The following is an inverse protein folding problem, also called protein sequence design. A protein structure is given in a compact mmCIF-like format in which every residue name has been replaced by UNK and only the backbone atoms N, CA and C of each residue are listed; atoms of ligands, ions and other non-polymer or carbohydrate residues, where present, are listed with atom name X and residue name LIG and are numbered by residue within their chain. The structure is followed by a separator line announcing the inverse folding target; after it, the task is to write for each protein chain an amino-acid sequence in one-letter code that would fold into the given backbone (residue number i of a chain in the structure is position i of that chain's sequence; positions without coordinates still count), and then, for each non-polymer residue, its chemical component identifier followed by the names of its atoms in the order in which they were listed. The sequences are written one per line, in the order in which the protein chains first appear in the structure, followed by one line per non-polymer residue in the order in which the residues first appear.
data_IF_819983436618
#
_entry.id   IF_819983436618
#
_cell.length_a   1.000
_cell.length_b   1.000
_cell.length_c   1.000
_cell.angle_alpha   90.00
_cell.angle_beta   90.00
_cell.angle_gamma   90.00
#
_symmetry.space_group_name_H-M   'P 1'
#
loop_
_entity.id
_entity.type
_entity.pdbx_description
1 polymer ?
#
# COMPACT_ATOMS: atom_id res chain seq x y z
N UNK A 1 15.03 13.94 -1.85
CA UNK A 1 14.52 12.68 -1.69
C UNK A 1 12.99 12.57 -2.29
N UNK A 2 12.26 13.44 -1.56
CA UNK A 2 10.62 12.91 -1.89
C UNK A 2 10.84 14.21 -3.34
N UNK A 3 10.88 14.91 -3.48
CA UNK A 3 11.30 15.99 -4.75
C UNK A 3 11.56 15.13 -6.36
N UNK A 4 12.47 14.33 -5.93
CA UNK A 4 13.27 13.31 -7.08
C UNK A 4 12.09 12.07 -7.44
N UNK A 5 11.03 11.70 -6.62
CA UNK A 5 10.16 10.78 -7.15
C UNK A 5 9.12 11.22 -8.36
N UNK A 6 8.82 10.54 -9.21
CA UNK A 6 7.64 10.61 -10.15
C UNK A 6 6.69 11.28 -10.00
N UNK A 7 5.73 12.29 -10.32
CA UNK A 7 4.46 12.95 -9.74
C UNK A 7 3.47 11.73 -9.72
N UNK A 8 3.26 10.99 -10.37
CA UNK A 8 2.09 9.75 -9.99
C UNK A 8 2.36 9.34 -8.27
N UNK A 9 3.83 9.02 -7.59
CA UNK A 9 4.07 8.83 -6.76
C UNK A 9 3.63 9.49 -5.93
N UNK A 10 4.12 10.44 -5.70
CA UNK A 10 3.56 12.00 -4.97
C UNK A 10 2.28 11.95 -4.48
N UNK A 11 1.23 11.88 -6.05
CA UNK A 11 0.07 12.14 -5.60
C UNK A 11 -0.77 11.20 -5.08
N UNK A 12 -0.25 9.89 -4.66
CA UNK A 12 0.20 8.87 -4.05
C UNK A 12 -0.32 9.05 -2.59
N UNK A 13 0.76 9.64 -1.99
CA UNK A 13 0.96 9.87 -0.61
C UNK A 13 -0.25 10.93 0.08
N UNK A 14 -0.44 9.96 1.09
CA UNK A 14 -1.73 11.44 1.86
C UNK A 14 -1.14 12.08 2.57
N UNK A 15 -1.94 13.14 3.29
CA UNK A 15 -1.33 14.23 3.25
C UNK A 15 -0.89 13.99 5.23
N UNK A 16 0.32 14.25 4.93
CA UNK A 16 1.40 14.04 6.40
C UNK A 16 2.30 12.40 6.43
N UNK A 17 2.34 11.88 5.34
CA UNK A 17 2.21 10.43 5.22
C UNK A 17 3.73 10.93 5.04
N UNK A 18 4.87 10.12 6.04
CA UNK A 18 6.57 10.10 5.67
C UNK A 18 6.69 8.92 4.88
N UNK A 19 7.86 8.94 4.57
CA UNK A 19 8.47 8.31 3.30
C UNK A 19 9.77 8.03 4.19
N UNK A 20 10.11 7.05 4.49
CA UNK A 20 11.38 6.25 5.99
C UNK A 20 12.17 6.30 4.21
N UNK A 21 11.99 5.27 3.70
CA UNK A 21 13.10 4.71 2.46
C UNK A 21 12.07 4.33 1.15
N UNK A 22 13.38 4.95 0.11
CA UNK A 22 13.04 4.75 -1.15
C UNK A 22 13.37 3.26 -1.76
N UNK A 23 12.59 2.17 -2.37
CA UNK A 23 14.11 1.64 -3.23
C UNK A 23 13.61 1.47 -4.51
N UNK A 24 14.73 1.82 -5.77
CA UNK A 24 14.58 2.06 -6.84
C UNK A 24 15.27 0.68 -7.57
N UNK A 25 14.72 0.09 -8.50
CA UNK A 25 15.14 -1.35 -9.28
C UNK A 25 15.78 -0.83 -10.62
N UNK A 26 16.89 -1.55 -10.55
CA UNK A 26 18.18 -1.40 -12.09
C UNK A 26 17.17 -0.95 -13.20
N UNK A 27 17.06 -0.59 -13.72
CA UNK A 27 16.40 -0.88 -15.78
C UNK A 27 17.49 -0.16 -16.54
N UNK A 28 17.44 -0.86 -17.49
CA UNK A 28 18.82 -0.52 -18.90
C UNK A 28 17.29 0.41 -19.69
N UNK A 29 16.03 -0.44 -19.67
CA UNK A 29 15.03 -0.70 -21.17
C UNK A 29 13.84 -0.38 -20.65
N UNK A 30 13.25 -0.41 -19.62
CA UNK A 30 11.96 -0.19 -18.71
C UNK A 30 12.18 0.90 -17.66
N UNK A 31 11.27 2.10 -17.30
CA UNK A 31 10.77 2.68 -16.34
C UNK A 31 11.54 1.87 -15.09
N UNK A 32 12.10 2.49 -14.11
CA UNK A 32 12.66 1.91 -12.87
C UNK A 32 11.11 1.76 -12.39
N UNK A 33 11.05 0.73 -11.53
CA UNK A 33 10.16 0.34 -10.38
C UNK A 33 10.50 0.89 -8.87
N UNK A 34 9.26 1.58 -8.24
CA UNK A 34 10.00 2.23 -6.87
C UNK A 34 8.74 1.23 -6.20
N UNK A 35 9.66 1.26 -4.77
CA UNK A 35 8.79 0.77 -3.77
C UNK A 35 9.22 1.63 -1.89
N UNK A 36 8.03 2.14 -1.69
CA UNK A 36 8.20 3.39 -0.63
C UNK A 36 7.67 2.45 0.67
N UNK A 37 8.69 3.02 1.39
CA UNK A 37 8.19 2.26 2.94
C UNK A 37 7.82 4.00 3.62
N UNK A 38 6.83 3.67 3.99
CA UNK A 38 6.15 4.77 4.87
C UNK A 38 5.85 4.40 5.83
N UNK A 39 5.56 5.77 6.96
CA UNK A 39 5.09 5.34 8.37
C UNK A 39 3.71 4.83 8.43
N UNK A 40 3.00 4.46 7.47
CA UNK A 40 1.91 3.66 7.46
C UNK A 40 1.98 2.12 6.42
N UNK A 41 2.40 2.12 5.66
CA UNK A 41 2.46 1.23 4.34
C UNK A 41 3.34 0.97 3.60
N UNK A 42 3.69 0.26 2.80
CA UNK A 42 4.47 -0.32 1.23
C UNK A 42 3.51 0.24 0.55
N UNK A 43 4.57 0.94 -0.64
CA UNK A 43 3.54 1.47 -1.68
C UNK A 43 4.44 1.08 -2.90
N UNK A 44 3.86 0.39 -3.79
CA UNK A 44 4.54 -0.40 -4.97
C UNK A 44 4.06 0.37 -5.97
N UNK A 45 5.00 1.04 -7.03
CA UNK A 45 4.86 1.50 -8.06
C UNK A 45 5.80 1.50 -9.54
N UNK A 46 5.09 0.96 -10.43
CA UNK A 46 5.30 0.16 -11.69
C UNK A 46 5.01 1.49 -12.90
N UNK A 47 5.35 2.35 -13.45
CA UNK A 47 5.30 3.57 -14.41
C UNK A 47 5.44 2.63 -15.75
N UNK A 48 4.69 2.13 -16.54
CA UNK A 48 4.38 1.27 -17.65
C UNK A 48 4.57 2.66 -18.88
N UNK A 49 4.58 2.51 -20.12
CA UNK A 49 4.44 3.08 -20.72
C UNK A 49 2.83 3.65 -21.57
N UNK A 50 2.97 4.65 -22.10
CA UNK A 50 1.51 5.67 -22.08
C UNK A 50 1.25 6.05 -20.96
N UNK A 51 2.16 6.51 -19.92
CA UNK A 51 1.52 7.23 -18.63
C UNK A 51 0.54 6.08 -17.62
N UNK A 52 0.48 4.53 -18.25
CA UNK A 52 0.04 3.97 -17.41
C UNK A 52 0.70 3.28 -16.17
N UNK A 53 0.36 3.30 -14.67
CA UNK A 53 1.20 2.51 -13.58
C UNK A 53 0.30 1.37 -13.36
N UNK A 54 1.42 0.45 -12.99
CA UNK A 54 0.66 -0.17 -10.96
C UNK A 54 1.04 0.09 -10.23
N UNK A 55 -0.21 0.50 -9.31
CA UNK A 55 0.41 0.88 -8.15
C UNK A 55 -0.50 -0.81 -7.24
N UNK A 56 0.48 -1.00 -6.14
CA UNK A 56 0.20 -1.63 -4.80
C UNK A 56 0.56 -0.93 -3.84
N UNK A 57 -0.51 -0.93 -3.07
CA UNK A 57 -0.78 0.15 -1.24
C UNK A 57 -0.87 -1.66 -0.91
N UNK A 58 0.23 -1.81 0.15
CA UNK A 58 0.17 -3.36 1.34
C UNK A 58 0.58 -2.13 2.79
N UNK A 59 -0.84 -1.67 3.61
CA UNK A 59 -0.66 -1.55 4.78
C UNK A 59 -0.05 -2.38 5.13
N UNK A 60 0.75 -2.23 6.51
CA UNK A 60 1.55 -3.76 7.30
C UNK A 60 0.76 -4.22 8.04
N UNK A 61 -0.22 -3.72 8.61
CA UNK A 61 -1.01 -4.72 9.41
C UNK A 61 -1.51 -5.78 7.80
N UNK A 62 -1.94 -5.47 6.80
CA UNK A 62 -2.14 -6.52 5.78
C UNK A 62 -1.11 -7.26 4.98
N UNK A 63 -0.15 -7.10 5.94
CA UNK A 63 1.25 -7.79 5.07
C UNK A 63 1.28 -9.27 5.34
N UNK A 64 0.94 -10.17 4.55
CA UNK A 64 0.73 -11.81 5.36
C UNK A 64 2.44 -12.06 5.53
N UNK A 65 3.47 -12.11 4.57
CA UNK A 65 4.86 -12.62 4.25
C UNK A 65 5.42 -11.84 3.71
N UNK A 66 6.92 -11.59 3.71
CA UNK A 66 8.24 -10.67 3.03
C UNK A 66 9.50 -12.06 2.80
N UNK A 67 9.72 -12.03 1.24
CA UNK A 67 10.73 -12.87 1.17
C UNK A 67 11.98 -12.10 0.31
N UNK A 68 12.77 -11.99 1.36
CA UNK A 68 13.92 -11.15 0.42
C UNK A 68 14.74 -12.32 0.00
N UNK A 69 15.87 -11.88 -1.41
CA UNK A 69 17.26 -12.69 -2.09
C UNK A 69 18.04 -11.96 -2.08
N UNK A 70 19.06 -11.61 -1.45
CA UNK A 70 19.98 -10.99 -2.13
C UNK A 70 21.30 -11.62 -3.02
N UNK A 71 21.36 -11.84 -4.21
CA UNK A 71 22.25 -12.64 -4.95
C UNK A 71 23.41 -12.18 -4.78
N UNK A 72 24.61 -13.28 -5.50
CA UNK A 72 25.69 -13.13 -5.59
C UNK A 72 26.60 -12.59 -6.40
N UNK A 73 26.06 -11.88 -7.52
CA UNK A 73 26.06 -10.37 -8.76
C UNK A 73 25.90 -8.84 -8.11
N UNK A 74 25.10 -8.80 -9.30
CA UNK A 74 24.36 -7.16 -8.93
C UNK A 74 23.57 -6.83 -8.08
N UNK A 75 22.25 -7.78 -8.38
CA UNK A 75 21.00 -7.69 -8.31
C UNK A 75 20.63 -9.10 -7.06
N UNK A 76 19.68 -8.30 -6.31
CA UNK A 76 18.59 -9.72 -6.09
C UNK A 76 17.07 -9.23 -6.03
N UNK A 77 16.07 -9.72 -5.19
CA UNK A 77 14.73 -9.56 -5.41
C UNK A 77 14.25 -9.62 -4.15
N UNK A 78 12.71 -8.82 -4.07
CA UNK A 78 12.01 -8.77 -3.13
C UNK A 78 10.70 -9.20 -3.46
N UNK A 79 10.08 -9.75 -2.74
CA UNK A 79 8.34 -10.50 -3.09
C UNK A 79 7.48 -9.96 -1.41
N UNK A 80 6.34 -9.51 -1.68
CA UNK A 80 6.16 -9.19 -0.93
C UNK A 80 4.47 -9.94 -0.65
N UNK A 81 3.85 -10.59 0.24
CA UNK A 81 2.68 -11.26 -0.07
C UNK A 81 1.59 -10.63 0.99
N UNK A 82 0.82 -9.94 0.05
CA UNK A 82 -0.87 -9.45 0.68
C UNK A 82 -1.74 -10.64 1.19
N UNK A 83 -2.54 -10.08 2.58
CA UNK A 83 -3.54 -11.08 2.75
C UNK A 83 -4.62 -10.88 2.04
N UNK A 84 -4.98 -12.22 1.52
CA UNK A 84 -6.09 -12.22 0.73
C UNK A 84 -5.63 -12.25 -1.04
N UNK A 85 -4.52 -11.57 -0.92
CA UNK A 85 -4.14 -11.63 -2.34
C UNK A 85 -3.60 -13.02 -3.10
N UNK A 86 -3.95 -13.22 -4.32
CA UNK A 86 -3.80 -14.34 -4.82
C UNK A 86 -1.85 -14.80 -5.07
N UNK A 87 -1.14 -13.67 -5.52
CA UNK A 87 -0.25 -13.69 -6.34
C UNK A 87 0.50 -12.60 -5.37
N UNK A 88 1.81 -12.99 -5.22
CA UNK A 88 2.83 -12.02 -4.21
C UNK A 88 2.73 -10.47 -5.65
N UNK A 89 3.41 -9.70 -4.79
CA UNK A 89 3.79 -8.31 -5.58
C UNK A 89 5.48 -8.62 -5.51
N UNK A 90 6.15 -9.08 -6.67
CA UNK A 90 7.61 -9.83 -6.75
C UNK A 90 8.54 -8.37 -7.03
N UNK A 91 9.03 -7.95 -7.15
CA UNK A 91 10.40 -6.74 -7.51
C UNK A 91 11.67 -7.53 -7.43
N UNK A 92 12.00 -7.73 -8.96
CA UNK A 92 13.49 -7.93 -9.42
C UNK A 92 14.26 -6.92 -9.65
N UNK A 93 15.45 -7.35 -10.05
CA UNK A 93 16.62 -6.46 -10.17
C UNK A 93 16.93 -5.24 -9.11
N UNK A 94 16.51 -5.46 -8.22
CA UNK A 94 16.91 -4.47 -7.12
C UNK A 94 18.78 -4.54 -6.82
N UNK A 95 18.85 -3.56 -6.28
CA UNK A 95 20.68 -3.11 -6.08
C UNK A 95 20.71 -3.87 -5.11
N UNK A 96 21.93 -4.87 -4.70
CA UNK A 96 22.23 -6.22 -3.87
C UNK A 96 22.42 -5.24 -2.58
N UNK A 97 22.77 -4.18 -2.71
CA UNK A 97 23.52 -3.11 -1.52
C UNK A 97 22.54 -2.25 -0.66
N UNK A 98 21.31 -2.76 -1.23
CA UNK A 98 20.33 -1.63 -0.86
C UNK A 98 18.77 -2.48 -0.26
N UNK A 99 19.32 -4.11 -0.41
CA UNK A 99 18.11 -4.93 0.08
C UNK A 99 18.53 -4.94 1.68
N UNK A 100 19.61 -4.85 2.00
CA UNK A 100 19.17 -5.61 3.60
C UNK A 100 19.22 -3.69 4.49
N UNK A 101 19.84 -2.84 3.89
CA UNK A 101 19.08 -1.73 4.58
C UNK A 101 17.54 -1.51 4.48
N UNK A 102 17.07 -1.80 3.36
CA UNK A 102 15.72 -1.72 3.12
C UNK A 102 14.55 -2.82 3.85
N UNK A 103 15.61 -4.02 4.13
CA UNK A 103 14.78 -5.12 5.19
C UNK A 103 14.70 -4.52 6.45
N UNK A 104 15.73 -3.56 6.82
CA UNK A 104 16.35 -3.27 8.36
C UNK A 104 15.21 -2.26 8.45
N UNK A 105 14.87 -1.29 7.75
CA UNK A 105 13.98 -0.05 7.84
C UNK A 105 12.92 -0.59 7.41
N UNK A 106 12.20 -1.79 6.95
CA UNK A 106 11.62 -2.37 6.86
C UNK A 106 10.68 -2.85 8.28
N UNK A 107 11.65 -3.61 8.75
CA UNK A 107 11.36 -4.24 9.96
C UNK A 107 11.21 -3.48 11.20
N UNK A 108 11.45 -2.14 10.95
CA UNK A 108 11.89 -1.06 12.13
C UNK A 108 10.10 -0.29 11.87
N UNK A 109 9.68 0.11 10.69
CA UNK A 109 8.36 0.39 10.25
C UNK A 109 7.14 -0.63 11.18
N UNK A 110 7.12 -1.60 10.97
CA UNK A 110 6.35 -2.98 10.99
C UNK A 110 6.53 -3.28 12.84
N UNK A 111 7.95 -2.61 13.28
CA UNK A 111 8.24 -2.90 15.13
C UNK A 111 7.33 -1.79 15.16
N UNK A 112 7.23 -0.45 14.47
CA UNK A 112 6.73 0.65 15.10
C UNK A 112 4.85 0.89 15.32
N UNK A 113 4.40 -0.39 14.60
CA UNK A 113 2.64 -0.34 14.92
C UNK A 113 2.79 -1.67 15.52
N UNK A 114 3.38 -3.11 15.54
CA UNK A 114 3.91 -4.37 15.71
C UNK A 114 3.17 -3.96 17.52
N UNK A 115 2.13 -5.06 18.31
CA UNK A 115 2.07 -4.93 19.84
C UNK A 115 3.16 -5.20 20.58
N UNK A 116 3.20 -6.43 19.71
CA UNK A 116 4.90 -7.12 20.22
C UNK A 116 5.96 -7.06 19.03
N UNK A 117 7.27 -6.60 19.37
CA UNK A 117 7.96 -6.54 18.40
C UNK A 117 8.25 -8.18 17.31
N UNK A 118 8.48 -7.67 16.58
CA UNK A 118 9.43 -9.03 15.15
C UNK A 118 10.28 -8.97 15.13
N UNK A 119 10.94 -9.92 14.66
CA UNK A 119 12.28 -9.70 13.65
C UNK A 119 12.14 -10.49 12.47
N UNK A 120 12.55 -9.78 11.32
CA UNK A 120 13.32 -10.44 10.33
C UNK A 120 14.07 -11.70 10.39
N UNK A 121 13.79 -12.71 9.86
CA UNK A 121 15.06 -13.67 9.94
C UNK A 121 16.08 -13.63 8.99
N UNK A 122 17.13 -13.81 8.94
CA UNK A 122 18.28 -13.96 8.01
C UNK A 122 18.95 -15.07 8.20
N UNK A 123 19.14 -15.27 6.76
CA UNK A 123 19.55 -16.45 6.78
C UNK A 123 21.06 -16.77 5.63
N UNK A 124 22.17 -16.56 6.15
CA UNK A 124 23.55 -16.97 4.98
C UNK A 124 23.19 -18.34 4.03
N UNK A 125 22.81 -17.98 3.07
CA UNK A 125 23.15 -19.32 1.90
C UNK A 125 24.76 -19.85 1.17
N UNK A 126 24.63 -20.67 0.13
CA UNK A 126 26.03 -20.68 -0.39
C UNK A 126 26.52 -19.87 -0.92
N UNK A 127 27.57 -19.51 -1.30
CA UNK A 127 28.57 -18.43 -1.75
C UNK A 127 28.22 -16.89 -1.66
N UNK A 128 27.36 -16.76 -0.05
CA UNK A 128 27.78 -15.76 -0.22
C UNK A 128 26.01 -15.00 -0.41
N UNK A 129 24.76 -15.77 -0.51
CA UNK A 129 23.90 -15.66 -0.74
C UNK A 129 23.40 -15.28 0.80
N UNK A 130 22.33 -14.21 0.57
CA UNK A 130 21.79 -13.92 1.70
C UNK A 130 19.81 -13.80 1.72
N UNK A 131 19.63 -14.51 2.57
CA UNK A 131 18.16 -14.36 2.74
C UNK A 131 17.15 -13.56 3.78
N UNK A 132 16.21 -13.48 3.51
CA UNK A 132 15.65 -12.45 4.78
C UNK A 132 14.03 -13.40 4.00
N UNK A 133 13.36 -13.76 5.59
CA UNK A 133 12.07 -14.42 5.67
C UNK A 133 11.28 -13.73 6.71
N UNK A 134 10.15 -13.04 6.57
CA UNK A 134 8.94 -12.87 7.84
C UNK A 134 7.82 -13.79 7.05
N UNK A 135 6.97 -14.24 7.78
CA UNK A 135 5.93 -14.29 7.87
C UNK A 135 4.51 -13.82 8.98
N UNK A 136 3.61 -13.68 8.90
CA UNK A 136 2.76 -13.05 10.30
C UNK A 136 2.31 -14.18 11.25
N UNK A 137 2.50 -14.33 12.37
CA UNK A 137 1.65 -15.19 12.87
C UNK A 137 0.53 -14.72 13.40
N UNK A 138 -0.65 -15.67 13.12
CA UNK A 138 -1.88 -15.63 13.25
C UNK A 138 -2.55 -14.47 14.75
N UNK A 139 -1.56 -14.55 15.68
CA UNK A 139 -2.24 -13.89 16.90
C UNK A 139 -1.14 -12.56 16.72
N UNK A 140 -0.74 -12.09 15.51
CA UNK A 140 0.29 -10.44 15.69
C UNK A 140 -0.67 -9.41 15.59
N UNK A 141 -0.96 -9.01 16.20
CA UNK A 141 -1.12 -7.72 16.55
C UNK A 141 -0.56 -6.51 16.02
N UNK A 142 -1.77 -5.15 15.62
CA UNK A 142 -1.07 -3.99 15.34
C UNK A 142 -2.04 -2.66 16.13
N UNK A 143 -0.95 -1.62 16.44
CA UNK A 143 -1.56 -0.70 17.50
C UNK A 143 -2.65 -0.30 16.14
N UNK A 144 -3.87 0.60 17.01
CA UNK A 144 -4.41 1.42 15.67
C UNK A 144 -4.12 2.25 15.98
N UNK A 145 -3.66 3.28 14.78
CA UNK A 145 -2.97 4.53 14.53
C UNK A 145 -4.38 5.57 14.88
N UNK A 146 -4.28 6.62 15.39
CA UNK A 146 -5.41 7.81 14.96
C UNK A 146 -5.70 8.19 13.01
N UNK A 147 -4.63 7.34 12.60
CA UNK A 147 -5.00 8.28 10.82
C UNK A 147 -5.51 6.74 10.43
N UNK A 148 -5.82 5.94 11.09
CA UNK A 148 -6.65 4.56 10.48
C UNK A 148 -7.72 4.72 10.67
N UNK A 149 -7.93 5.19 12.00
CA UNK A 149 -9.05 5.70 12.63
C UNK A 149 -10.06 6.41 11.81
N UNK A 150 -9.18 7.62 10.95
CA UNK A 150 -9.66 8.04 10.20
C UNK A 150 -10.35 7.95 8.91
N UNK A 151 -9.43 6.82 8.33
CA UNK A 151 -9.73 6.34 7.39
C UNK A 151 -10.94 4.88 7.68
N UNK A 152 -11.08 4.81 8.52
CA UNK A 152 -12.20 3.66 8.57
C UNK A 152 -13.36 4.05 9.22
N UNK A 153 -13.11 5.27 10.00
CA UNK A 153 -14.73 6.52 9.81
C UNK A 153 -14.93 7.26 8.55
N UNK A 154 -14.19 7.30 7.77
CA UNK A 154 -14.45 7.74 6.24
C UNK A 154 -15.33 6.63 5.80
N UNK A 155 -15.50 5.50 5.39
CA UNK A 155 -15.86 4.35 4.84
C UNK A 155 -17.16 4.09 6.11
N UNK A 156 -17.21 3.89 7.59
CA UNK A 156 -18.24 4.32 8.39
C UNK A 156 -19.17 5.06 8.52
N UNK A 157 -18.48 6.33 8.38
CA UNK A 157 -19.44 7.34 8.30
C UNK A 157 -20.41 7.96 7.22
N UNK A 158 -20.24 6.45 6.05
CA UNK A 158 -21.55 6.32 4.86
C UNK A 158 -22.42 5.53 5.68
N UNK A 159 -22.45 4.70 7.00
CA UNK A 159 -23.47 3.67 7.52
C UNK A 159 -24.03 3.99 8.95
N UNK A 160 -23.61 5.21 9.28
CA UNK A 160 -24.68 5.35 10.12
C UNK A 160 -24.83 7.79 10.59
N UNK A 161 -26.48 7.27 10.06
CA UNK A 161 -27.00 8.24 10.97
C UNK A 161 -27.13 9.82 10.83
N UNK A 162 -26.73 9.97 9.79
CA UNK A 162 -26.97 11.69 10.00
C UNK A 162 -28.30 11.88 9.03
N UNK A 163 -29.45 12.25 9.55
CA UNK A 163 -30.66 11.95 9.06
C UNK A 163 -30.21 12.96 7.68
N UNK A 164 -30.13 11.85 6.79
CA UNK A 164 -29.39 12.61 5.49
C UNK A 164 -30.88 12.94 4.77
N UNK A 165 -30.96 14.20 4.78
CA UNK A 165 -31.77 14.91 3.81
C UNK A 165 -32.65 14.26 2.73
N UNK A 166 -33.99 13.19 2.47
CA UNK A 166 -34.41 12.67 1.68
C UNK A 166 -34.29 13.19 0.30
N UNK A 167 -34.24 14.55 0.14
CA UNK A 167 -34.08 15.02 -1.00
C UNK A 167 -32.89 15.67 -1.43
N UNK A 168 -31.77 15.07 -0.84
CA UNK A 168 -30.49 15.50 -1.36
C UNK A 168 -29.91 14.03 -1.55
N UNK A 169 -30.10 13.11 -1.19
CA UNK A 169 -30.65 11.23 -1.42
C UNK A 169 -30.83 11.13 -2.67
N UNK A 170 -31.78 11.41 -2.86
CA UNK A 170 -32.81 11.28 -4.15
C UNK A 170 -32.43 12.23 -5.47
N UNK A 171 -31.35 13.34 -5.21
CA UNK A 171 -31.03 14.05 -6.09
C UNK A 171 -29.06 13.41 -6.29
N UNK A 172 -28.86 12.76 -5.54
CA UNK A 172 -27.62 11.94 -5.48
C UNK A 172 -27.80 11.55 -6.47
N UNK A 173 -28.87 10.11 -6.17
CA UNK A 173 -28.85 8.90 -7.37
C UNK A 173 -29.26 9.17 -8.33
N UNK A 174 -29.92 10.94 -8.70
CA UNK A 174 -30.60 10.87 -10.09
C UNK A 174 -29.35 11.34 -10.93
N UNK A 175 -28.03 12.34 -9.93
CA UNK A 175 -26.65 12.67 -10.85
C UNK A 175 -26.04 11.11 -11.25
N UNK A 176 -26.26 10.14 -10.42
CA UNK A 176 -25.23 8.80 -10.23
C UNK A 176 -26.20 7.80 -11.69
N UNK A 177 -26.88 8.59 -12.15
CA UNK A 177 -27.96 7.65 -13.02
C UNK A 177 -28.46 6.05 -12.84
N UNK A 178 -28.48 6.41 -11.51
CA UNK A 178 -29.28 5.21 -10.65
C UNK A 178 -30.69 5.24 -11.33
N UNK A 179 -31.59 6.58 -11.32
CA UNK A 179 -32.64 6.43 -10.78
C UNK A 179 -33.03 7.46 -12.28
N UNK A 180 -34.28 7.28 -13.10
CA UNK A 180 -34.81 8.04 -14.49
C UNK A 180 -35.58 9.47 -13.66
N UNK A 181 -35.13 10.31 -15.13
CA UNK A 181 -35.76 11.57 -14.49
C UNK A 181 -37.20 11.62 -13.80
N UNK A 182 -38.14 10.81 -14.80
CA UNK A 182 -39.67 10.54 -14.08
C UNK A 182 -39.55 10.13 -12.75
N UNK A 183 -38.85 9.17 -12.41
CA UNK A 183 -38.64 8.64 -11.28
C UNK A 183 -38.36 9.53 -10.30
N UNK A 184 -37.36 10.40 -10.60
CA UNK A 184 -36.68 11.64 -9.74
C UNK A 184 -37.79 12.49 -9.81
N UNK A 185 -38.21 13.21 -10.56
CA UNK A 185 -39.65 14.20 -10.14
C UNK A 185 -40.95 13.67 -9.49
N UNK A 186 -41.60 12.13 -9.50
CA UNK A 186 -41.88 11.69 -9.00
C UNK A 186 -41.83 11.66 -7.44
N UNK A 187 -40.73 11.02 -7.45
CA UNK A 187 -40.53 10.63 -5.85
C UNK A 187 -40.01 12.59 -4.93
N UNK A 188 -39.68 13.16 -5.54
CA UNK A 188 -39.07 14.44 -5.25
C UNK A 188 -41.01 15.63 -4.74
N UNK A 189 -41.75 14.57 -5.88
CA UNK A 189 -43.09 15.43 -5.20
C UNK A 189 -43.98 14.86 -4.02
N UNK A 190 -43.48 13.50 -3.81
CA UNK A 190 -43.53 13.29 -2.40
C UNK A 190 -42.85 13.44 -1.06
N UNK A 191 -41.99 13.96 -1.33
CA UNK A 191 -41.01 14.45 -0.29
C UNK A 191 -41.00 15.73 -0.50
N UNK A 192 -41.53 16.47 -0.94
CA UNK A 192 -41.71 18.28 -0.92
C UNK A 192 -43.23 18.45 -0.34
#
# INVERSE_FOLDING_TARGET
MIEELPQGIRDTLNSGEQVHRVLKTASLVNKPEYTLLTDRRILYFNEKWLGRYDLADIPYSKLESISAERGRLRFGSIEFQKEKDKKPISISKVPKDDIEPFIEALELAINNIAVEPISIERRKGLMGKMEWKFKKGPEMLFKSRPADAGALERRDFIKEDVPVDPLQTLKMRFVNDEISEEKYLKMKKLLS
#
